data_IF_430427442035
#
_entry.id   IF_430427442035
#
_cell.length_a   1.000
_cell.length_b   1.000
_cell.length_c   1.000
_cell.angle_alpha   90.00
_cell.angle_beta   90.00
_cell.angle_gamma   90.00
#
_symmetry.space_group_name_H-M   'P 1'
#
loop_
_entity.id
_entity.type
_entity.pdbx_description
1 polymer ?
#
# COMPACT_ATOMS: atom_id res chain seq x y z
N UNK A 1 5.80 4.43 15.19
CA UNK A 1 4.24 4.11 14.99
C UNK A 1 4.41 2.92 13.86
N UNK A 2 4.00 1.77 14.51
CA UNK A 2 3.57 0.91 12.91
C UNK A 2 2.92 0.06 13.52
N UNK A 3 1.84 -0.63 12.18
CA UNK A 3 0.99 -1.70 12.73
C UNK A 3 1.25 -2.98 12.07
N UNK A 4 0.38 -3.92 12.98
CA UNK A 4 1.14 -5.09 12.36
C UNK A 4 -0.22 -5.68 13.06
N UNK A 5 -0.74 -7.28 12.48
CA UNK A 5 -1.07 -8.01 12.49
C UNK A 5 -0.66 -9.55 13.19
N UNK A 6 -0.86 -9.70 14.43
CA UNK A 6 -0.29 -11.15 15.13
C UNK A 6 -1.65 -12.38 15.59
N UNK A 7 -2.02 -13.21 14.84
CA UNK A 7 -3.15 -14.38 15.19
C UNK A 7 -4.47 -14.14 14.91
N UNK A 8 -4.17 -12.88 13.69
CA UNK A 8 -5.76 -11.87 13.28
C UNK A 8 -5.85 -11.08 14.23
N UNK A 9 -5.53 -10.50 15.65
CA UNK A 9 -5.71 -9.53 16.41
C UNK A 9 -4.30 -8.22 15.92
N UNK A 10 -5.03 -7.01 15.82
CA UNK A 10 -4.90 -5.77 14.67
C UNK A 10 -3.75 -5.08 16.04
N UNK A 11 -2.49 -5.08 15.82
CA UNK A 11 -1.64 -3.92 16.78
C UNK A 11 -1.23 -2.43 16.66
N UNK A 12 -1.56 -1.31 16.99
CA UNK A 12 -1.02 -0.35 16.70
C UNK A 12 0.63 -0.28 17.89
N UNK A 13 1.81 -0.06 17.49
CA UNK A 13 2.52 0.05 18.25
C UNK A 13 3.22 1.28 17.81
N UNK A 14 3.64 2.30 19.05
CA UNK A 14 4.35 3.99 19.02
C UNK A 14 5.35 3.19 20.07
N UNK A 15 6.61 3.52 19.19
CA UNK A 15 8.02 3.75 20.53
C UNK A 15 8.60 5.39 20.57
N UNK A 16 8.94 5.22 21.90
CA UNK A 16 9.33 6.08 22.48
C UNK A 16 10.91 5.87 22.80
N UNK A 17 11.67 6.21 22.77
CA UNK A 17 13.36 5.99 22.90
C UNK A 17 13.22 4.48 23.49
N UNK A 18 13.22 3.45 24.52
CA UNK A 18 13.00 2.55 25.14
C UNK A 18 11.81 1.81 25.51
N UNK A 19 10.82 2.72 25.34
CA UNK A 19 9.46 2.45 25.91
C UNK A 19 8.24 2.13 24.62
N UNK A 20 7.94 1.74 24.74
CA UNK A 20 6.78 0.93 23.76
C UNK A 20 5.14 0.98 24.04
N UNK A 21 4.40 1.32 23.34
CA UNK A 21 3.11 1.78 23.69
C UNK A 21 2.44 0.53 22.76
N UNK A 22 1.53 -0.02 22.76
CA UNK A 22 0.54 -0.93 21.84
C UNK A 22 -0.62 -0.92 22.15
N UNK A 23 -1.53 -0.26 21.00
CA UNK A 23 -3.24 0.06 21.25
C UNK A 23 -3.79 -0.89 20.08
N UNK A 24 -5.08 -1.38 20.43
CA UNK A 24 -5.67 -2.42 19.48
C UNK A 24 -6.49 -2.05 18.24
N UNK A 25 -5.92 -2.28 17.35
CA UNK A 25 -6.37 -1.55 15.83
C UNK A 25 -7.85 -2.62 15.65
N UNK A 26 -8.71 -1.63 15.09
CA UNK A 26 -10.05 -1.86 15.27
C UNK A 26 -10.01 -2.60 13.68
N UNK A 27 -11.04 -3.65 13.46
CA UNK A 27 -10.97 -4.11 11.86
C UNK A 27 -11.30 -2.93 10.76
N UNK A 28 -11.95 -1.76 11.07
CA UNK A 28 -12.17 -0.80 9.83
C UNK A 28 -10.61 0.00 10.24
N UNK A 29 -9.63 -0.06 10.67
CA UNK A 29 -8.50 0.80 10.77
C UNK A 29 -7.95 0.65 9.17
N UNK A 30 -7.64 -0.52 8.58
CA UNK A 30 -6.80 -1.19 7.49
C UNK A 30 -7.98 -2.01 6.54
N UNK A 31 -8.07 -2.04 5.38
CA UNK A 31 -8.72 -2.53 4.42
C UNK A 31 -7.93 -3.85 4.42
N UNK A 32 -7.50 -4.89 4.98
CA UNK A 32 -6.68 -6.17 4.94
C UNK A 32 -7.78 -7.15 4.49
N UNK A 33 -9.17 -7.10 5.00
CA UNK A 33 -9.91 -7.86 4.37
C UNK A 33 -10.48 -8.02 2.86
N UNK A 34 -9.80 -6.81 2.37
CA UNK A 34 -10.04 -6.60 1.01
C UNK A 34 -9.15 -7.17 0.27
N UNK A 35 -7.74 -7.17 0.77
CA UNK A 35 -6.49 -7.04 0.49
C UNK A 35 -6.20 -8.79 -0.55
N UNK A 36 -7.17 -9.68 0.79
CA UNK A 36 -6.67 -11.45 0.57
C UNK A 36 -7.52 -11.65 -0.45
N UNK A 37 -9.10 -11.09 -0.41
CA UNK A 37 -9.76 -11.79 -1.68
C UNK A 37 -9.59 -11.06 -2.98
N UNK A 38 -8.70 -9.77 -3.12
CA UNK A 38 -8.07 -9.10 -4.02
C UNK A 38 -6.86 -10.26 -4.75
N UNK A 39 -6.47 -10.36 -3.86
CA UNK A 39 -5.03 -11.16 -4.50
C UNK A 39 -5.25 -13.21 -4.89
N UNK A 40 -6.31 -13.34 -4.08
CA UNK A 40 -7.30 -14.77 -4.19
C UNK A 40 -7.74 -14.64 -5.70
N UNK A 41 -8.35 -13.73 -6.36
CA UNK A 41 -9.03 -13.52 -7.61
C UNK A 41 -8.18 -13.09 -9.04
N UNK A 42 -6.95 -12.54 -8.15
CA UNK A 42 -6.06 -12.20 -9.41
C UNK A 42 -5.82 -13.42 -10.45
N UNK A 43 -5.80 -12.66 -11.29
CA UNK A 43 -5.93 -13.96 -13.18
C UNK A 43 -4.73 -13.78 -14.38
N UNK A 44 -3.87 -14.74 -14.57
CA UNK A 44 -2.80 -13.94 -15.32
C UNK A 44 -3.79 -13.15 -16.92
N UNK A 45 -2.97 -12.36 -17.19
CA UNK A 45 -3.25 -11.82 -18.57
C UNK A 45 -1.81 -11.53 -19.53
N UNK A 46 -1.89 -11.29 -20.50
CA UNK A 46 -0.74 -11.30 -21.66
C UNK A 46 -0.18 -10.51 -21.37
N UNK A 47 -1.15 -9.02 -21.34
CA UNK A 47 -0.32 -7.44 -21.03
C UNK A 47 -1.10 -6.40 -20.66
N UNK A 48 -0.88 -5.57 -20.19
CA UNK A 48 -1.23 -4.49 -19.57
C UNK A 48 -0.95 -3.14 -19.68
N UNK A 49 -1.36 -2.14 -19.74
CA UNK A 49 -1.10 -0.08 -20.24
C UNK A 49 -2.24 0.30 -18.96
N UNK A 50 -1.69 1.48 -19.04
CA UNK A 50 -2.23 2.47 -18.42
C UNK A 50 -1.46 4.02 -19.38
N UNK A 51 -2.88 4.10 -20.08
CA UNK A 51 -2.59 4.91 -20.61
C UNK A 51 -2.40 4.42 -22.49
N UNK A 52 -1.16 5.32 -22.66
CA UNK A 52 -0.83 4.92 -24.18
C UNK A 52 1.14 4.06 -23.70
N UNK A 53 1.23 3.79 -21.69
CA UNK A 53 2.03 3.17 -21.68
C UNK A 53 1.95 1.93 -21.24
N UNK A 54 2.78 1.13 -21.96
CA UNK A 54 2.43 -1.19 -21.57
C UNK A 54 3.67 -1.02 -20.07
N UNK A 55 2.75 -1.90 -19.44
CA UNK A 55 3.49 -2.49 -18.24
C UNK A 55 4.43 -3.76 -18.39
N UNK A 56 5.60 -3.51 -18.59
CA UNK A 56 6.41 -4.12 -18.58
C UNK A 56 7.16 -4.94 -17.30
N UNK A 57 6.64 -6.29 -16.86
CA UNK A 57 7.29 -7.39 -15.78
C UNK A 57 8.24 -7.88 -16.30
N UNK A 58 9.51 -7.73 -15.43
CA UNK A 58 10.97 -8.99 -15.85
C UNK A 58 10.37 -9.88 -16.20
N UNK A 59 9.18 -10.34 -14.95
CA UNK A 59 8.76 -11.78 -15.25
C UNK A 59 8.00 -11.76 -16.37
N UNK A 60 7.79 -13.15 -17.14
CA UNK A 60 6.50 -13.41 -17.93
C UNK A 60 5.32 -13.39 -17.40
N UNK A 61 5.26 -13.41 -16.05
CA UNK A 61 3.82 -13.37 -15.16
C UNK A 61 3.13 -12.09 -14.62
N UNK A 62 2.15 -11.75 -15.71
CA UNK A 62 1.59 -10.43 -15.27
C UNK A 62 0.32 -10.99 -14.71
N UNK A 63 0.24 -10.49 -13.70
CA UNK A 63 -1.64 -11.08 -13.24
C UNK A 63 -2.88 -9.61 -13.26
N UNK A 64 -3.47 -10.09 -13.34
CA UNK A 64 -4.95 -8.50 -13.24
C UNK A 64 -5.56 -9.21 -11.80
N UNK A 65 -5.75 -8.11 -11.12
CA UNK A 65 -6.39 -8.31 -9.77
C UNK A 65 -7.66 -6.76 -9.90
N UNK A 66 -8.35 -6.70 -8.73
CA UNK A 66 -9.41 -5.22 -8.51
C UNK A 66 -9.22 -5.09 -6.61
N UNK A 67 -8.75 -4.30 -6.73
CA UNK A 67 -9.07 -3.71 -5.25
C UNK A 67 -9.55 -2.32 -5.15
N UNK A 68 -10.48 -2.26 -3.83
CA UNK A 68 -11.39 -1.51 -3.53
C UNK A 68 -11.92 -0.01 -5.03
N UNK A 69 -12.11 -1.23 -5.92
CA UNK A 69 -13.05 -0.62 -7.27
C UNK A 69 -12.00 -0.33 -7.76
N UNK A 70 -10.79 -0.26 -8.01
CA UNK A 70 -9.53 -0.07 -8.80
C UNK A 70 -8.82 -1.13 -9.32
N UNK A 71 -8.81 -1.23 -10.67
CA UNK A 71 -7.86 -2.65 -11.29
C UNK A 71 -6.28 -2.48 -11.25
N UNK A 72 -5.70 -3.19 -10.83
CA UNK A 72 -4.07 -3.42 -10.43
C UNK A 72 -3.86 -4.72 -11.44
N UNK A 73 -2.70 -4.46 -12.30
CA UNK A 73 -1.52 -4.61 -12.56
C UNK A 73 -0.58 -5.46 -12.01
N UNK A 74 -0.62 -7.03 -11.60
CA UNK A 74 1.01 -7.21 -10.57
C UNK A 74 1.93 -7.82 -11.68
N UNK A 75 2.79 -7.63 -11.40
CA UNK A 75 4.40 -8.06 -11.88
C UNK A 75 5.38 -8.28 -10.32
N UNK A 76 5.29 -10.13 -10.83
CA UNK A 76 6.09 -10.54 -9.46
C UNK A 76 7.62 -10.66 -9.98
N UNK A 77 8.22 -10.40 -8.40
CA UNK A 77 9.72 -9.89 -9.10
C UNK A 77 10.48 -11.19 -8.14
N UNK A 78 9.73 -12.15 -7.79
CA UNK A 78 10.47 -13.80 -7.28
C UNK A 78 10.32 -13.43 -5.80
N UNK A 79 11.61 -13.74 -5.41
CA UNK A 79 12.18 -13.01 -3.90
C UNK A 79 11.87 -11.78 -3.45
N UNK A 80 12.00 -10.72 -4.26
CA UNK A 80 12.54 -9.32 -3.99
C UNK A 80 10.94 -8.88 -3.85
N UNK A 81 9.72 -9.90 -3.93
CA UNK A 81 8.02 -9.24 -3.96
C UNK A 81 7.69 -8.71 -5.52
N UNK A 82 6.50 -7.85 -5.34
CA UNK A 82 6.04 -7.26 -6.37
C UNK A 82 5.86 -6.56 -6.26
N UNK A 83 5.04 -6.19 -7.42
CA UNK A 83 4.71 -4.25 -7.45
C UNK A 83 3.33 -4.49 -8.37
N UNK A 84 2.39 -3.97 -7.82
CA UNK A 84 1.25 -4.00 -8.43
C UNK A 84 0.68 -2.62 -8.80
N UNK A 85 0.81 -2.45 -10.19
CA UNK A 85 0.97 -0.95 -10.87
C UNK A 85 -0.97 -0.67 -11.11
N UNK A 86 -1.38 0.32 -11.10
CA UNK A 86 -2.56 1.44 -11.02
C UNK A 86 -2.75 2.50 -11.43
N UNK A 87 -3.87 2.99 -12.93
CA UNK A 87 -3.94 4.20 -12.72
C UNK A 87 -3.64 5.52 -11.49
N UNK A 88 -4.46 4.78 -10.61
CA UNK A 88 -4.10 5.72 -9.50
C UNK A 88 -2.70 6.05 -8.16
N UNK A 89 -2.20 5.15 -8.15
CA UNK A 89 -1.09 4.53 -7.44
C UNK A 89 -0.94 3.68 -7.68
N UNK A 90 0.63 2.99 -7.35
CA UNK A 90 1.60 1.88 -7.54
C UNK A 90 1.51 1.40 -5.82
N UNK A 91 1.37 -0.45 -5.64
CA UNK A 91 1.97 -0.82 -4.63
C UNK A 91 3.42 -1.49 -4.88
N UNK A 92 4.03 -1.02 -3.91
CA UNK A 92 5.58 -1.96 -3.89
C UNK A 92 5.37 -3.09 -2.55
N UNK A 93 5.60 -4.30 -2.59
CA UNK A 93 5.73 -4.99 -1.98
C UNK A 93 6.82 -6.06 -1.93
N UNK A 94 7.56 -5.52 -0.49
CA UNK A 94 9.32 -6.41 0.16
C UNK A 94 8.53 -7.72 0.34
N UNK A 95 9.45 -8.41 0.38
CA UNK A 95 9.70 -9.49 1.21
C UNK A 95 10.56 -9.33 2.40
N UNK A 96 10.51 -9.16 3.68
CA UNK A 96 11.38 -9.26 4.40
C UNK A 96 11.76 -10.59 5.41
N UNK A 97 13.28 -10.68 5.35
CA UNK A 97 13.62 -12.34 5.98
C UNK A 97 13.65 -12.59 7.18
N UNK A 98 12.86 -11.30 8.57
CA UNK A 98 13.00 -11.63 9.50
C UNK A 98 12.19 -9.68 9.66
N UNK A 99 10.91 -10.42 10.48
CA UNK A 99 9.79 -9.30 10.70
C UNK A 99 9.97 -8.86 12.62
N UNK A 100 10.37 -8.09 13.25
CA UNK A 100 10.62 -7.83 14.37
C UNK A 100 9.08 -7.51 15.03
N UNK A 101 8.73 -8.23 15.17
CA UNK A 101 6.90 -8.79 15.99
C UNK A 101 7.48 -7.93 17.59
N UNK A 102 6.52 -7.10 18.01
CA UNK A 102 6.53 -6.43 18.76
C UNK A 102 6.34 -7.27 19.88
N UNK A 103 6.99 -7.95 21.33
CA UNK A 103 6.39 -8.56 22.46
C UNK A 103 5.53 -7.92 22.79
N UNK A 104 4.33 -8.12 22.67
CA UNK A 104 3.02 -8.23 23.27
C UNK A 104 3.09 -8.41 25.07
N UNK A 105 3.16 -7.29 25.43
CA UNK A 105 3.25 -7.13 26.85
C UNK A 105 2.05 -8.17 27.15
N UNK A 106 2.27 -8.98 28.21
CA UNK A 106 1.22 -9.92 28.72
C UNK A 106 -0.19 -9.48 29.64
N UNK A 107 0.10 -8.06 29.10
CA UNK A 107 -1.18 -7.25 29.86
C UNK A 107 -2.75 -7.00 28.33
N UNK A 108 -2.01 -6.76 27.02
CA UNK A 108 -3.02 -6.19 26.24
C UNK A 108 -3.24 -7.47 25.02
N UNK A 109 -4.71 -7.99 25.48
CA UNK A 109 -5.52 -8.57 25.05
C UNK A 109 -6.16 -7.92 24.00
N UNK A 110 -5.64 -8.00 22.28
CA UNK A 110 -6.78 -7.33 21.42
C UNK A 110 -7.87 -8.67 21.19
N UNK A 111 -9.06 -8.23 20.31
CA UNK A 111 -9.69 -9.09 19.67
C UNK A 111 -9.24 -9.51 18.20
N UNK A 112 -9.57 -10.79 18.04
CA UNK A 112 -8.99 -11.17 16.81
C UNK A 112 -10.52 -10.65 15.37
N UNK A 113 -9.75 -9.82 14.40
CA UNK A 113 -10.44 -8.77 14.27
C UNK A 113 -10.24 -9.63 12.52
N UNK A 114 -9.50 -10.49 12.40
CA UNK A 114 -9.20 -11.25 10.72
C UNK A 114 -9.52 -12.57 11.08
N UNK A 115 -10.16 -13.09 10.68
CA UNK A 115 -10.60 -14.74 10.25
C UNK A 115 -9.80 -15.57 9.17
N UNK A 116 -8.92 -16.28 9.73
CA UNK A 116 -8.26 -17.12 8.60
C UNK A 116 -9.08 -17.80 7.39
N UNK A 117 -8.26 -17.00 5.70
CA UNK A 117 -9.01 -16.92 5.01
C UNK A 117 -7.80 -17.88 3.87
N UNK A 118 -8.63 -18.68 3.12
CA UNK A 118 -8.01 -20.10 1.89
C UNK A 118 -7.65 -19.34 1.27
N UNK A 119 -6.05 -19.76 0.68
CA UNK A 119 -6.01 -18.97 -0.29
C UNK A 119 -5.73 -19.52 -1.51
N UNK A 120 -5.63 -19.16 -2.47
CA UNK A 120 -5.04 -19.40 -4.01
C UNK A 120 -3.60 -19.97 -3.90
N UNK A 121 -3.19 -20.97 -4.77
CA UNK A 121 -1.45 -21.52 -5.06
C UNK A 121 -0.66 -19.88 -5.66
N UNK A 122 -1.83 -18.81 -6.61
CA UNK A 122 -1.28 -18.01 -7.27
C UNK A 122 -0.85 -16.74 -5.89
N UNK A 123 -2.21 -16.61 -4.89
CA UNK A 123 -2.02 -15.87 -3.82
C UNK A 123 -0.61 -16.17 -2.84
N UNK A 124 -0.72 -17.56 -2.54
CA UNK A 124 0.26 -18.40 -1.92
C UNK A 124 1.35 -17.67 -2.07
N UNK A 125 2.01 -18.15 -3.48
CA UNK A 125 3.32 -17.42 -4.24
C UNK A 125 3.52 -16.12 -3.44
N UNK A 126 2.34 -15.25 -4.03
CA UNK A 126 2.46 -13.78 -3.85
C UNK A 126 2.69 -13.34 -2.33
N UNK A 127 2.46 -14.28 -1.48
CA UNK A 127 2.64 -13.67 0.06
C UNK A 127 3.75 -14.59 0.23
N UNK A 128 4.42 -15.34 -0.23
CA UNK A 128 5.85 -15.80 0.14
C UNK A 128 7.08 -16.02 -0.51
N UNK A 129 7.03 -15.72 -1.59
CA UNK A 129 7.69 -15.12 -2.60
C UNK A 129 8.02 -16.73 -3.68
N UNK A 130 7.32 -17.26 -3.38
CA UNK A 130 7.47 -18.66 -3.91
C UNK A 130 6.84 -18.82 -5.45
N UNK A 131 7.57 -19.57 -6.60
CA UNK A 131 7.49 -19.53 -7.84
C UNK A 131 6.02 -19.51 -8.01
N UNK A 132 4.70 -18.68 -8.70
CA UNK A 132 4.15 -18.66 -8.94
C UNK A 132 3.34 -19.42 -9.99
N UNK A 133 2.62 -20.49 -9.80
CA UNK A 133 2.15 -21.61 -10.56
C UNK A 133 1.92 -21.81 -12.18
N UNK A 134 2.38 -21.70 -12.98
CA UNK A 134 1.86 -21.72 -14.57
C UNK A 134 0.75 -22.90 -14.65
N UNK A 135 -0.45 -22.15 -14.69
CA UNK A 135 -1.59 -23.62 -15.01
C UNK A 135 -1.37 -23.64 -16.38
N UNK A 136 -1.01 -24.77 -17.01
CA UNK A 136 -0.59 -25.22 -18.43
C UNK A 136 -2.42 -25.47 -18.75
N UNK A 137 -3.48 -25.37 -18.09
CA UNK A 137 -4.96 -25.50 -18.55
C UNK A 137 -5.11 -24.51 -19.57
N UNK A 138 -5.46 -25.22 -21.13
CA UNK A 138 -6.02 -24.18 -22.07
C UNK A 138 -7.07 -23.83 -21.60
N UNK A 139 -7.12 -22.55 -21.06
CA UNK A 139 -8.78 -21.90 -20.93
C UNK A 139 -9.35 -21.24 -22.14
N UNK A 140 -10.65 -21.73 -22.37
CA UNK A 140 -11.26 -21.72 -23.61
C UNK A 140 -11.41 -20.22 -24.13
N UNK A 141 -11.00 -19.59 -23.04
CA UNK A 141 -11.08 -17.83 -23.64
C UNK A 141 -9.42 -17.62 -23.02
N UNK A 142 -9.28 -16.98 -24.48
CA UNK A 142 -7.93 -15.93 -24.68
C UNK A 142 -7.70 -14.72 -23.49
N UNK A 143 -7.16 -14.74 -22.53
CA UNK A 143 -7.19 -13.96 -21.29
C UNK A 143 -7.25 -12.39 -22.61
N UNK A 144 -7.92 -11.46 -22.28
CA UNK A 144 -8.01 -10.10 -22.89
C UNK A 144 -6.90 -9.17 -22.19
N UNK A 145 -6.07 -8.42 -23.29
CA UNK A 145 -5.38 -6.89 -22.49
C UNK A 145 -5.88 -6.08 -21.63
N UNK A 146 -5.66 -6.03 -20.23
CA UNK A 146 -6.24 -5.10 -19.66
C UNK A 146 -6.07 -3.70 -19.81
N UNK A 147 -6.25 -2.94 -20.72
CA UNK A 147 -6.35 -1.39 -20.21
C UNK A 147 -6.78 -0.52 -19.22
N UNK A 148 -6.20 0.07 -18.62
CA UNK A 148 -6.09 1.37 -17.25
C UNK A 148 -6.07 2.83 -18.27
N UNK A 149 -7.40 3.28 -17.98
CA UNK A 149 -7.15 5.11 -18.43
C UNK A 149 -5.97 5.70 -17.81
N UNK A 150 -5.22 6.23 -18.13
CA UNK A 150 -3.99 7.38 -17.43
C UNK A 150 -5.09 8.23 -16.26
N UNK A 151 -4.24 8.16 -15.26
CA UNK A 151 -5.59 9.35 -14.24
C UNK A 151 -5.01 10.80 -14.73
N UNK A 152 -5.65 11.16 -15.63
CA UNK A 152 -5.29 12.75 -16.05
C UNK A 152 -5.83 13.75 -15.31
N UNK A 153 -5.74 13.53 -14.34
CA UNK A 153 -5.99 14.56 -13.03
C UNK A 153 -5.96 16.76 -13.66
N UNK A 154 -6.95 17.57 -14.21
CA UNK A 154 -6.36 18.85 -14.30
C UNK A 154 -7.16 19.25 -13.41
N UNK A 155 -6.64 20.24 -13.27
CA UNK A 155 -7.54 21.70 -12.26
C UNK A 155 -8.50 22.35 -12.88
N UNK A 156 -9.86 22.29 -12.66
CA UNK A 156 -10.62 23.10 -13.54
C UNK A 156 -10.96 24.13 -12.96
N UNK A 157 -10.13 24.48 -11.97
CA UNK A 157 -9.91 26.24 -11.72
C UNK A 157 -8.66 26.98 -11.95
N UNK A 158 -8.52 27.97 -11.23
CA UNK A 158 -7.22 28.26 -11.18
C UNK A 158 -6.77 27.95 -10.18
N UNK A 159 -5.39 27.82 -10.77
CA UNK A 159 -4.56 26.98 -9.23
C UNK A 159 -4.32 27.93 -8.18
N UNK A 160 -3.97 27.50 -6.93
CA UNK A 160 -3.80 28.11 -5.92
C UNK A 160 -2.83 27.35 -4.70
N UNK A 161 -2.25 28.12 -4.34
CA UNK A 161 -1.41 28.16 -2.84
C UNK A 161 -2.33 26.85 -2.06
N UNK A 162 -1.21 25.95 -1.77
CA UNK A 162 -1.67 24.57 -1.34
C UNK A 162 -1.00 24.23 0.00
N UNK A 163 -1.54 24.12 1.06
CA UNK A 163 -0.63 23.53 2.27
C UNK A 163 -1.05 21.85 2.75
N UNK A 164 -0.41 21.42 2.63
CA UNK A 164 -0.13 19.98 2.63
C UNK A 164 0.09 19.32 4.10
N UNK A 165 -1.11 19.15 5.08
CA UNK A 165 -0.47 19.06 6.64
C UNK A 165 -0.23 17.71 6.79
N UNK A 166 1.18 17.64 7.73
CA UNK A 166 1.74 15.95 8.09
C UNK A 166 1.87 16.07 9.43
N UNK A 167 1.32 14.99 9.80
CA UNK A 167 1.09 14.97 11.59
C UNK A 167 1.49 13.42 11.92
N UNK A 168 1.50 12.50 11.14
CA UNK A 168 1.72 11.15 11.68
C UNK A 168 2.67 10.53 11.97
N UNK A 169 3.43 10.15 13.32
CA UNK A 169 4.35 9.85 13.99
C UNK A 169 5.30 11.32 13.90
N UNK A 170 5.04 12.52 13.96
CA UNK A 170 5.66 13.55 14.22
C UNK A 170 5.65 13.88 15.58
N UNK A 171 6.91 13.84 16.25
CA UNK A 171 7.08 14.75 17.56
C UNK A 171 7.47 16.36 17.56
N UNK A 172 8.39 16.59 16.33
CA UNK A 172 8.61 17.90 16.64
C UNK A 172 7.60 18.73 15.44
N UNK A 173 7.05 19.37 15.50
CA UNK A 173 6.06 20.29 14.95
C UNK A 173 7.55 21.80 14.79
N UNK A 174 7.17 22.05 13.01
CA UNK A 174 7.84 22.94 12.16
C UNK A 174 6.97 24.71 12.36
N UNK A 175 7.24 25.25 13.52
CA UNK A 175 6.67 27.07 13.35
C UNK A 175 5.92 27.36 11.88
N UNK A 176 7.33 27.18 11.43
CA UNK A 176 6.92 27.68 9.64
C UNK A 176 6.36 26.62 8.45
N UNK A 177 5.60 26.74 7.67
CA UNK A 177 5.25 26.01 6.38
C UNK A 177 6.70 25.39 5.60
N UNK A 178 6.69 24.11 5.36
CA UNK A 178 8.46 24.07 4.72
C UNK A 178 8.15 24.04 3.12
N UNK A 179 8.71 24.11 2.40
CA UNK A 179 9.10 24.10 0.96
C UNK A 179 9.16 22.45 0.69
N UNK A 180 9.44 21.38 1.46
CA UNK A 180 9.83 20.22 1.43
C UNK A 180 9.08 18.95 2.31
N UNK A 181 8.87 18.16 1.90
CA UNK A 181 8.41 17.17 2.54
C UNK A 181 9.52 16.50 3.45
N UNK A 182 10.40 16.66 3.69
CA UNK A 182 11.66 16.05 4.15
C UNK A 182 11.64 16.31 5.59
N UNK A 183 10.95 16.71 6.16
CA UNK A 183 10.64 16.87 7.88
C UNK A 183 9.78 16.06 8.26
N UNK A 184 9.21 16.04 7.46
CA UNK A 184 7.71 14.54 7.48
C UNK A 184 8.02 13.62 7.65
N UNK A 185 9.60 12.91 8.45
CA UNK A 185 9.93 11.69 8.37
C UNK A 185 9.73 10.59 7.43
N UNK A 186 9.83 11.46 6.21
CA UNK A 186 9.73 10.34 4.88
C UNK A 186 8.48 9.20 4.82
N UNK A 187 7.30 9.07 5.42
CA UNK A 187 5.93 8.82 5.91
C UNK A 187 5.44 8.99 4.99
N UNK A 188 5.65 10.69 4.47
CA UNK A 188 4.19 11.14 3.16
C UNK A 188 5.37 11.09 1.77
N UNK A 189 4.87 10.65 0.75
CA UNK A 189 5.78 11.33 -0.38
C UNK A 189 5.92 12.80 -0.74
N UNK A 190 6.51 13.17 -2.07
CA UNK A 190 6.42 14.70 -2.83
C UNK A 190 5.05 14.71 -3.28
N UNK A 191 4.25 15.87 -2.75
CA UNK A 191 3.00 16.12 -3.28
C UNK A 191 2.82 17.01 -4.39
N UNK A 192 4.52 17.89 -4.51
CA UNK A 192 4.70 18.90 -5.43
C UNK A 192 4.44 18.29 -7.06
N UNK A 193 4.79 17.28 -7.59
CA UNK A 193 4.31 16.83 -8.92
C UNK A 193 2.90 16.54 -8.81
N UNK A 194 2.13 15.89 -7.59
CA UNK A 194 0.90 15.24 -7.80
C UNK A 194 -0.37 16.31 -7.74
N UNK A 195 -0.15 17.15 -7.23
CA UNK A 195 -1.32 18.47 -7.03
C UNK A 195 -1.44 19.53 -8.13
N UNK A 196 -2.42 18.86 -9.03
CA UNK A 196 -2.50 19.50 -10.50
C UNK A 196 -3.47 21.35 -9.90
N UNK A 197 -3.73 21.38 -8.80
CA UNK A 197 -4.61 22.40 -8.52
C UNK A 197 -3.83 23.40 -8.09
N UNK A 198 -2.50 23.19 -7.39
CA UNK A 198 -1.72 24.06 -6.70
C UNK A 198 -0.23 24.54 -7.43
N UNK A 199 -0.72 25.78 -7.11
CA UNK A 199 0.23 27.24 -7.61
C UNK A 199 1.81 26.65 -7.15
N UNK A 200 1.48 26.44 -5.88
CA UNK A 200 2.49 26.03 -5.04
C UNK A 200 1.97 25.31 -4.00
N UNK A 201 3.10 24.69 -3.81
CA UNK A 201 2.65 23.03 -2.53
C UNK A 201 3.71 23.53 -1.34
N UNK A 202 3.21 23.76 -0.31
CA UNK A 202 3.56 24.04 1.23
C UNK A 202 3.59 22.94 2.40
N UNK A 203 4.14 22.01 3.27
CA UNK A 203 4.08 21.75 3.69
C UNK A 203 3.96 22.02 5.32
N UNK A 204 2.79 21.70 6.03
CA UNK A 204 2.78 22.30 7.78
C UNK A 204 3.32 21.08 8.12
N UNK A 205 3.75 20.94 9.22
CA UNK A 205 4.42 20.09 10.02
C UNK A 205 4.41 19.84 11.20
N UNK A 206 3.11 18.78 11.45
CA UNK A 206 2.20 19.26 12.83
C UNK A 206 2.32 17.86 13.70
N UNK A 207 2.57 18.32 15.18
CA UNK A 207 3.06 17.25 16.17
C UNK A 207 1.45 16.48 16.04
N UNK A 208 1.50 15.53 16.41
CA UNK A 208 0.60 14.22 16.38
C UNK A 208 0.82 13.71 17.73
N UNK A 209 1.73 13.64 18.01
CA UNK A 209 2.44 12.30 19.01
C UNK A 209 2.43 12.95 20.37
N UNK A 210 2.18 14.40 20.98
CA UNK A 210 2.17 14.97 21.99
C UNK A 210 0.29 15.23 22.64
N UNK A 211 -0.22 14.87 21.43
CA UNK A 211 -1.34 15.94 21.34
C UNK A 211 -2.65 14.55 20.95
N UNK A 212 -2.27 13.31 20.91
CA UNK A 212 -2.98 12.34 20.37
C UNK A 212 -3.61 11.98 21.47
#
# INVERSE_FOLDING_TARGET
MFTSYVNGAGFLSTSRGAEQNVQCLSSSTLPFNDILPALNDATSIPSASIGDETIECSSDILLKTSFGGTNFAICSSGESGFTAFSSDFDIDVEYLDAVRVPALSHEVSCEVVVKPSSVTPTTLALLTGEAIPTSSTRKLETAGHMAMEASSCKCKSTPRPCVVSHGIGIRNEMEELQDTPKKASGRMGNMNDHAPCCSEVKYAILNSMDYS
#
